data_IF_193452037963
#
_entry.id   IF_193452037963
#
_cell.length_a   1.000
_cell.length_b   1.000
_cell.length_c   1.000
_cell.angle_alpha   90.00
_cell.angle_beta   90.00
_cell.angle_gamma   90.00
#
_symmetry.space_group_name_H-M   'P 1'
#
loop_
_entity.id
_entity.type
_entity.pdbx_description
1 polymer ?
#
# COMPACT_ATOMS: atom_id res chain seq x y z
N UNK A 1 -5.54 16.04 -3.51
CA UNK A 1 -3.73 14.87 -3.84
C UNK A 1 -3.60 15.04 -5.12
N UNK A 2 -2.91 14.40 -5.97
CA UNK A 2 -2.39 14.66 -7.47
C UNK A 2 -2.65 13.50 -8.38
N UNK A 3 -3.31 13.49 -9.05
CA UNK A 3 -3.27 12.10 -9.71
C UNK A 3 -2.45 11.82 -10.83
N UNK A 4 -2.54 10.17 -9.89
CA UNK A 4 -1.51 9.38 -10.01
C UNK A 4 -0.49 9.32 -11.38
N UNK A 5 -1.47 8.88 -12.56
CA UNK A 5 -0.87 8.82 -14.06
C UNK A 5 -0.15 10.36 -14.60
N UNK A 6 -1.26 11.26 -14.02
CA UNK A 6 -0.87 12.40 -15.11
C UNK A 6 0.21 13.67 -14.32
N UNK A 7 0.03 13.39 -12.82
CA UNK A 7 1.17 14.29 -12.16
C UNK A 7 2.15 13.68 -11.32
N UNK A 8 1.57 12.59 -10.08
CA UNK A 8 2.33 12.43 -9.09
C UNK A 8 3.47 11.77 -9.56
N UNK A 9 3.39 10.37 -10.88
CA UNK A 9 4.43 9.67 -11.35
C UNK A 9 5.14 10.33 -11.78
N UNK A 10 4.53 10.65 -13.18
CA UNK A 10 5.85 11.81 -13.42
C UNK A 10 6.77 13.07 -12.89
N UNK A 11 6.06 13.85 -12.10
CA UNK A 11 6.43 14.87 -11.20
C UNK A 11 7.71 14.21 -10.42
N UNK A 12 7.28 12.89 -9.50
CA UNK A 12 8.28 11.79 -8.52
C UNK A 12 9.55 11.40 -9.67
N UNK A 13 9.01 11.18 -10.48
CA UNK A 13 10.59 10.49 -11.53
C UNK A 13 10.85 11.48 -11.93
N UNK A 14 10.50 12.80 -12.54
CA UNK A 14 11.10 13.44 -13.00
C UNK A 14 12.34 14.55 -11.86
N UNK A 15 11.98 14.45 -10.78
CA UNK A 15 12.56 14.90 -9.49
C UNK A 15 13.79 13.88 -8.98
N UNK A 16 13.70 12.78 -9.71
CA UNK A 16 14.69 11.45 -8.98
C UNK A 16 14.25 10.41 -8.38
N UNK A 17 12.87 10.44 -7.97
CA UNK A 17 12.09 9.96 -6.70
C UNK A 17 11.98 8.22 -7.35
N UNK A 18 12.12 7.05 -6.32
CA UNK A 18 12.13 6.12 -6.78
C UNK A 18 10.57 5.85 -6.63
N UNK A 19 9.64 5.21 -7.40
CA UNK A 19 8.20 5.41 -7.06
C UNK A 19 7.48 4.05 -6.89
N UNK A 20 6.47 3.83 -6.20
CA UNK A 20 5.45 2.32 -6.68
C UNK A 20 5.05 2.18 -7.53
N UNK A 21 5.47 1.91 -9.12
CA UNK A 21 5.04 1.32 -10.05
C UNK A 21 3.75 0.63 -10.34
N UNK A 22 2.99 1.39 -11.09
CA UNK A 22 1.89 0.75 -11.64
C UNK A 22 1.52 -0.90 -11.72
N UNK A 23 1.20 -1.82 -11.20
CA UNK A 23 1.25 -2.75 -11.00
C UNK A 23 0.12 -3.25 -12.34
N UNK A 24 -1.45 -2.54 -12.15
CA UNK A 24 -1.76 -2.52 -13.07
C UNK A 24 -2.86 -1.50 -13.49
N UNK A 25 -3.44 -0.88 -14.64
CA UNK A 25 -4.23 0.21 -14.71
C UNK A 25 -5.19 -0.59 -15.21
N UNK A 26 -7.05 -0.47 -14.58
CA UNK A 26 -7.89 -0.41 -15.33
C UNK A 26 -9.09 -0.07 -14.90
N UNK A 27 -10.29 -0.90 -14.89
CA UNK A 27 -11.27 -0.99 -13.97
C UNK A 27 -10.85 -1.57 -12.82
N UNK A 28 -12.05 -1.10 -11.71
CA UNK A 28 -12.19 -1.03 -10.29
C UNK A 28 -12.12 -3.00 -9.69
N UNK A 29 -13.31 -3.43 -10.52
CA UNK A 29 -13.01 -4.83 -9.76
C UNK A 29 -11.96 -5.57 -10.35
N UNK A 30 -11.45 -5.33 -11.93
CA UNK A 30 -10.10 -6.28 -11.94
C UNK A 30 -8.76 -5.86 -11.29
N UNK A 31 -8.45 -4.46 -10.92
CA UNK A 31 -7.79 -3.82 -9.95
C UNK A 31 -7.91 -4.82 -8.80
N UNK A 32 -9.45 -5.03 -8.45
CA UNK A 32 -9.34 -5.46 -6.96
C UNK A 32 -9.10 -6.84 -6.65
N UNK A 33 -9.27 -7.50 -8.02
CA UNK A 33 -8.60 -9.00 -8.43
C UNK A 33 -7.00 -9.68 -8.12
N UNK A 34 -6.67 -8.15 -8.75
CA UNK A 34 -5.48 -8.28 -8.89
C UNK A 34 -4.43 -9.83 -7.81
N UNK A 35 -3.72 -10.55 -8.58
CA UNK A 35 -3.09 -11.32 -7.72
C UNK A 35 -2.30 -11.14 -6.52
N UNK A 36 -2.40 -11.15 -5.88
CA UNK A 36 -1.32 -11.48 -4.44
C UNK A 36 -0.53 -12.46 -3.89
N UNK A 37 0.52 -12.05 -3.20
CA UNK A 37 1.73 -13.39 -2.53
C UNK A 37 2.83 -13.38 -3.85
N UNK A 38 3.01 -12.79 -4.75
CA UNK A 38 4.13 -12.55 -5.79
C UNK A 38 5.46 -11.76 -4.91
N UNK A 39 5.96 -12.42 -5.56
CA UNK A 39 7.91 -11.89 -4.49
C UNK A 39 8.32 -10.77 -5.06
N UNK A 40 8.37 -9.66 -3.99
CA UNK A 40 8.63 -8.27 -3.97
C UNK A 40 9.64 -8.05 -5.21
N UNK A 41 9.53 -7.05 -6.33
CA UNK A 41 10.10 -6.54 -7.29
C UNK A 41 11.14 -5.24 -6.47
N UNK A 42 11.18 -5.01 -5.37
CA UNK A 42 12.05 -3.86 -5.06
C UNK A 42 13.30 -3.94 -4.81
N UNK A 43 14.06 -5.06 -4.47
CA UNK A 43 15.11 -6.10 -4.50
C UNK A 43 15.98 -5.42 -6.05
N UNK A 44 15.69 -5.64 -6.92
CA UNK A 44 16.15 -5.93 -8.39
C UNK A 44 16.25 -4.40 -8.39
N UNK A 45 15.42 -3.71 -8.03
CA UNK A 45 15.33 -2.06 -7.84
C UNK A 45 16.53 -1.44 -7.57
N UNK A 46 16.84 -1.59 -6.36
CA UNK A 46 17.86 -1.63 -5.60
C UNK A 46 19.12 -2.02 -6.07
N UNK A 47 19.50 -3.52 -6.88
CA UNK A 47 20.27 -4.17 -7.52
C UNK A 47 20.92 -4.44 -6.20
N UNK A 48 20.22 -5.12 -6.03
CA UNK A 48 20.12 -6.46 -4.29
C UNK A 48 20.14 -7.44 -5.24
N UNK A 49 20.61 -8.73 -4.72
CA UNK A 49 20.64 -10.00 -4.80
C UNK A 49 19.07 -10.58 -4.71
N UNK A 50 18.72 -11.89 -5.69
CA UNK A 50 17.65 -12.34 -5.55
C UNK A 50 17.68 -12.79 -4.13
N UNK A 51 16.32 -12.70 -3.20
CA UNK A 51 15.89 -14.10 -2.24
C UNK A 51 15.67 -15.24 -2.41
N UNK A 52 15.52 -16.71 -2.12
CA UNK A 52 14.67 -17.70 -2.48
C UNK A 52 13.29 -17.12 -2.64
N UNK A 53 12.86 -17.87 -3.84
CA UNK A 53 11.53 -18.37 -4.37
C UNK A 53 10.58 -18.22 -3.76
N UNK A 54 9.71 -17.28 -3.06
CA UNK A 54 8.98 -17.64 -2.25
C UNK A 54 9.42 -16.84 -1.03
N UNK A 55 10.48 -16.22 -0.66
CA UNK A 55 11.21 -16.25 0.59
C UNK A 55 10.98 -14.54 1.06
N UNK A 56 10.42 -13.63 -0.51
CA UNK A 56 10.44 -12.68 0.01
C UNK A 56 8.96 -12.35 -0.79
N UNK A 57 7.83 -12.50 -0.21
CA UNK A 57 6.53 -12.17 -1.06
C UNK A 57 6.74 -10.61 -0.64
N UNK A 58 5.91 -9.94 -1.65
CA UNK A 58 5.24 -8.24 -1.19
C UNK A 58 4.12 -8.93 -0.46
N UNK A 59 4.37 -7.69 1.17
CA UNK A 59 2.94 -7.44 1.83
C UNK A 59 1.57 -7.81 1.16
N UNK A 60 1.36 -7.21 -0.28
CA UNK A 60 0.25 -7.26 -0.83
C UNK A 60 0.10 -5.62 -1.36
N UNK A 61 -0.90 -5.43 -2.18
CA UNK A 61 -0.92 -4.08 -3.57
C UNK A 61 -1.77 -3.21 -2.50
N UNK A 62 -1.79 -1.66 -3.32
CA UNK A 62 -2.75 -0.94 -2.77
C UNK A 62 -3.46 -0.72 -4.11
N UNK A 63 -5.11 -0.40 -3.82
CA UNK A 63 -5.60 0.05 -5.04
C UNK A 63 -6.13 0.91 -4.55
N UNK A 64 -6.44 1.94 -5.80
CA UNK A 64 -6.54 3.50 -5.78
C UNK A 64 -7.16 3.89 -7.05
N UNK A 65 -7.73 4.83 -7.40
CA UNK A 65 -8.67 5.94 -8.48
C UNK A 65 -6.96 6.37 -9.01
N UNK A 66 -6.96 6.87 -10.29
CA UNK A 66 -6.17 7.43 -11.13
C UNK A 66 -6.09 8.29 -10.75
N UNK A 67 -7.84 9.11 -11.03
CA UNK A 67 -7.51 10.65 -10.53
C UNK A 67 -8.01 10.56 -9.34
N UNK A 68 -7.84 11.64 -8.85
CA UNK A 68 -8.77 11.52 -7.42
C UNK A 68 -9.71 12.25 -7.28
N UNK A 69 -10.27 11.40 -6.22
CA UNK A 69 -12.16 11.61 -6.84
C UNK A 69 -12.37 12.08 -5.14
N UNK A 70 -12.90 13.52 -5.02
CA UNK A 70 -13.20 14.04 -4.10
C UNK A 70 -14.17 13.39 -2.68
N UNK A 71 -14.54 12.53 -2.10
CA UNK A 71 -15.61 11.76 -1.08
C UNK A 71 -15.91 13.10 -0.37
N UNK A 72 -17.29 13.09 -0.85
CA UNK A 72 -17.98 14.36 -0.15
C UNK A 72 -17.61 13.99 2.16
N UNK A 73 -17.06 15.34 2.36
CA UNK A 73 -16.43 14.87 3.67
C UNK A 73 -17.60 15.54 4.76
N UNK A 74 -18.30 14.74 4.55
CA UNK A 74 -19.80 14.57 5.06
C UNK A 74 -19.56 13.43 6.68
N UNK A 75 -19.17 12.49 6.03
CA UNK A 75 -18.98 11.66 7.19
C UNK A 75 -17.65 11.48 7.97
N UNK A 76 -17.38 12.43 8.72
CA UNK A 76 -16.03 11.95 10.04
C UNK A 76 -15.09 13.02 9.69
N UNK A 77 -14.11 13.81 10.62
CA UNK A 77 -13.72 14.46 10.42
C UNK A 77 -12.15 14.19 9.60
N UNK A 78 -11.73 13.04 9.31
CA UNK A 78 -11.06 12.23 8.31
C UNK A 78 -11.08 12.22 6.67
N UNK A 79 -11.22 13.47 6.04
CA UNK A 79 -11.69 13.25 4.42
C UNK A 79 -11.49 11.83 4.31
N UNK A 80 -12.42 10.82 3.81
CA UNK A 80 -11.76 9.44 3.73
C UNK A 80 -11.22 9.58 2.41
N UNK A 81 -10.32 8.68 1.86
CA UNK A 81 -9.94 8.63 0.64
C UNK A 81 -10.58 7.60 -0.30
N UNK A 82 -10.75 7.30 -1.28
CA UNK A 82 -10.71 6.35 -2.40
C UNK A 82 -9.68 5.15 -2.23
N UNK A 83 -9.14 4.52 -1.39
CA UNK A 83 -8.05 3.40 -1.37
C UNK A 83 -8.49 2.53 -0.50
N UNK A 84 -7.80 1.23 -1.25
CA UNK A 84 -7.97 0.15 -0.50
C UNK A 84 -6.66 -0.94 -0.57
N UNK A 85 -6.21 -1.36 0.66
CA UNK A 85 -4.95 -2.23 1.15
C UNK A 85 -5.42 -3.72 0.80
N UNK A 86 -4.80 -4.65 -0.04
CA UNK A 86 -4.96 -6.00 -0.24
C UNK A 86 -3.96 -6.62 0.30
N UNK A 87 -3.64 -7.31 1.56
CA UNK A 87 -2.63 -7.95 2.15
C UNK A 87 -2.72 -9.49 2.30
N UNK A 88 -2.01 -9.90 2.07
CA UNK A 88 -1.24 -11.87 2.73
C UNK A 88 -1.99 -12.13 3.90
N UNK A 89 -2.17 -12.94 4.21
CA UNK A 89 -2.33 -13.21 5.35
C UNK A 89 -1.21 -13.64 5.87
N UNK A 90 -0.26 -14.00 5.81
CA UNK A 90 1.02 -13.91 6.09
C UNK A 90 1.50 -13.00 6.92
N UNK A 91 0.99 -11.48 6.11
CA UNK A 91 1.73 -10.50 6.77
C UNK A 91 0.33 -9.67 7.34
N UNK A 92 -0.42 -10.45 8.28
CA UNK A 92 -1.69 -9.81 8.25
C UNK A 92 -1.21 -9.56 10.14
N UNK A 93 -1.37 -8.46 10.65
CA UNK A 93 -0.87 -7.97 11.59
C UNK A 93 -1.63 -8.25 13.01
N UNK A 94 -2.70 -9.18 12.93
CA UNK A 94 -3.47 -9.86 13.98
C UNK A 94 -2.72 -11.44 14.73
N UNK A 95 -1.63 -10.88 14.65
CA UNK A 95 -0.55 -11.99 14.86
C UNK A 95 -0.08 -11.33 16.15
N UNK A 96 0.16 -10.33 16.34
CA UNK A 96 0.73 -9.50 16.90
C UNK A 96 -0.73 -8.74 17.95
N UNK A 97 -1.49 -8.74 18.22
CA UNK A 97 -2.62 -7.61 19.16
C UNK A 97 -2.32 -8.29 20.28
N UNK A 98 -2.28 -9.64 20.60
CA UNK A 98 -1.67 -9.47 21.79
C UNK A 98 -0.44 -9.13 22.81
N UNK A 99 0.26 -8.68 22.13
CA UNK A 99 1.60 -7.51 22.45
C UNK A 99 1.32 -6.17 22.69
N UNK A 100 0.30 -5.80 22.51
CA UNK A 100 -0.21 -4.28 22.86
C UNK A 100 -0.40 -4.63 24.40
N UNK A 101 0.54 -3.37 25.28
CA UNK A 101 0.09 -3.21 26.65
C UNK A 101 -1.80 -2.24 26.86
N UNK A 102 -2.23 -3.20 27.32
CA UNK A 102 -3.28 -2.42 27.79
C UNK A 102 -3.47 -1.41 27.93
N UNK A 103 -4.23 -0.53 27.18
CA UNK A 103 -4.02 1.26 26.63
C UNK A 103 -4.33 1.25 28.52
N UNK A 104 -4.08 2.11 29.32
CA UNK A 104 -4.53 2.52 30.66
C UNK A 104 -3.43 1.96 31.90
N UNK A 105 -2.58 1.14 31.58
CA UNK A 105 -1.33 0.97 32.39
C UNK A 105 -0.43 2.19 32.71
N UNK A 106 -0.99 3.65 33.14
CA UNK A 106 -0.54 4.21 34.14
C UNK A 106 0.16 4.07 34.83
N UNK A 107 1.98 3.88 35.34
CA UNK A 107 2.61 3.32 36.06
C UNK A 107 2.58 4.67 37.11
N UNK A 108 1.83 3.39 38.35
CA UNK A 108 1.42 4.55 39.45
C UNK A 108 2.72 4.03 40.01
N UNK A 109 3.82 5.75 40.41
CA UNK A 109 5.00 5.42 41.02
C UNK A 109 4.17 6.82 42.07
#
# INVERSE_FOLDING_TARGET
FLDWLDDAAPLARGAGFMVAESLFVGPCHEAMAYPIGFDSTIPALLALPPLPRGGNKAEGVVVRCAVEVATDASADKRGTRAMVKLKIPEFAESKYDDARPAAGAAAAR
#
